data_IF_393708885556
#
_entry.id   IF_393708885556
#
_cell.length_a   1.000
_cell.length_b   1.000
_cell.length_c   1.000
_cell.angle_alpha   90.00
_cell.angle_beta   90.00
_cell.angle_gamma   90.00
#
_symmetry.space_group_name_H-M   'P 1'
#
loop_
_entity.id
_entity.type
_entity.pdbx_description
1 polymer ?
#
# COMPACT_ATOMS: atom_id res chain seq x y z
N UNK A 1 18.47 4.81 0.67
CA UNK A 1 18.01 2.96 0.59
C UNK A 1 16.96 3.19 1.74
N UNK A 2 15.53 2.68 1.46
CA UNK A 2 14.95 2.71 1.99
C UNK A 2 14.81 1.54 2.57
N UNK A 3 14.81 1.34 4.36
CA UNK A 3 14.94 -0.38 4.63
C UNK A 3 12.90 -0.88 4.68
N UNK A 4 13.37 -1.46 4.25
CA UNK A 4 11.87 -2.17 3.82
C UNK A 4 11.74 -3.18 5.31
N UNK A 5 11.25 -1.96 6.24
CA UNK A 5 11.31 -2.34 7.89
C UNK A 5 10.09 -3.49 7.67
N UNK A 6 10.47 -4.51 8.87
CA UNK A 6 9.20 -5.35 8.86
C UNK A 6 7.92 -4.58 9.43
N UNK A 7 6.55 -4.79 9.13
CA UNK A 7 5.62 -3.86 9.68
C UNK A 7 5.34 -4.42 11.32
N UNK A 8 5.18 -3.46 12.19
CA UNK A 8 4.80 -4.06 13.81
C UNK A 8 4.15 -4.94 14.23
N UNK A 9 4.03 -5.05 15.24
CA UNK A 9 3.20 -6.03 15.62
C UNK A 9 1.39 -5.67 16.16
N UNK A 10 1.79 -4.04 16.17
CA UNK A 10 0.29 -3.47 16.21
C UNK A 10 -0.18 -3.35 14.76
N UNK A 11 0.60 -2.65 13.78
CA UNK A 11 0.22 -2.71 12.13
C UNK A 11 -0.47 -4.23 11.62
N UNK A 12 0.42 -4.99 12.33
CA UNK A 12 -0.11 -6.74 11.56
C UNK A 12 -1.72 -6.88 12.32
N UNK A 13 -1.67 -6.74 13.53
CA UNK A 13 -3.11 -7.09 14.61
C UNK A 13 -4.08 -5.73 13.95
N UNK A 14 -4.20 -4.76 13.08
CA UNK A 14 -5.01 -3.83 12.32
C UNK A 14 -5.50 -4.85 10.63
N UNK A 15 -4.76 -5.79 10.49
CA UNK A 15 -5.36 -6.49 9.17
C UNK A 15 -6.85 -7.07 9.80
N UNK A 16 -7.37 -6.72 8.75
CA UNK A 16 -8.34 -8.00 8.89
C UNK A 16 -9.00 -8.63 7.40
N UNK A 17 -9.33 -10.12 7.55
CA UNK A 17 -9.57 -10.15 6.11
C UNK A 17 -10.53 -9.55 5.31
N UNK A 18 -11.49 -8.31 5.67
CA UNK A 18 -12.76 -7.67 5.31
C UNK A 18 -11.78 -6.56 4.62
N UNK A 19 -10.68 -6.18 5.10
CA UNK A 19 -10.24 -4.73 4.75
C UNK A 19 -8.84 -5.51 3.43
N UNK A 20 -8.48 -6.23 3.51
CA UNK A 20 -7.91 -7.38 2.76
C UNK A 20 -8.33 -7.65 1.62
N UNK A 21 -9.77 -8.37 1.87
CA UNK A 21 -10.23 -8.70 0.62
C UNK A 21 -10.88 -7.49 -0.04
N UNK A 22 -10.95 -6.83 0.58
CA UNK A 22 -11.37 -5.32 0.15
C UNK A 22 -10.35 -3.96 -0.88
N UNK A 23 -9.69 -4.87 -0.47
CA UNK A 23 -8.34 -3.95 -1.48
C UNK A 23 -7.46 -4.85 -2.35
N UNK A 24 -7.63 -6.24 -2.06
CA UNK A 24 -7.45 -6.84 -3.67
C UNK A 24 -8.18 -7.11 -4.76
N UNK A 25 -9.26 -6.42 -4.25
CA UNK A 25 -9.66 -6.19 -5.54
C UNK A 25 -9.81 -5.56 -6.37
N UNK A 26 -8.94 -5.94 -8.12
CA UNK A 26 -8.40 -5.26 -8.74
C UNK A 26 -9.92 -4.55 -8.98
N UNK A 27 -9.26 -3.75 -10.13
CA UNK A 27 -10.47 -3.14 -11.10
C UNK A 27 -10.58 -3.53 -12.17
N UNK A 28 -11.80 -3.59 -12.85
CA UNK A 28 -12.06 -4.56 -13.63
C UNK A 28 -11.18 -4.41 -14.88
N UNK A 29 -10.59 -2.82 -15.28
CA UNK A 29 -9.60 -2.63 -16.38
C UNK A 29 -8.10 -3.78 -15.86
N UNK A 30 -8.07 -3.90 -14.86
CA UNK A 30 -6.88 -4.60 -14.21
C UNK A 30 -7.50 -6.09 -14.65
N UNK A 31 -8.62 -6.53 -13.85
CA UNK A 31 -9.11 -8.06 -14.55
C UNK A 31 -8.57 -8.37 -15.97
N UNK A 32 -8.92 -7.24 -16.67
CA UNK A 32 -8.90 -7.66 -18.33
C UNK A 32 -7.52 -7.54 -19.12
N UNK A 33 -6.46 -7.40 -18.15
CA UNK A 33 -5.13 -7.03 -18.62
C UNK A 33 -4.49 -8.76 -18.71
N UNK A 34 -5.25 -9.29 -17.48
CA UNK A 34 -4.78 -10.72 -18.00
C UNK A 34 -4.62 -11.93 -19.00
N UNK A 35 -5.16 -11.50 -19.80
CA UNK A 35 -5.29 -12.59 -21.13
C UNK A 35 -3.89 -11.37 -22.72
N UNK A 36 -3.55 -11.25 -21.81
CA UNK A 36 -2.09 -10.47 -22.79
C UNK A 36 -1.38 -9.65 -22.24
N UNK A 37 -0.88 -9.26 -20.94
CA UNK A 37 -0.51 -8.16 -20.55
C UNK A 37 0.23 -8.92 -18.87
N UNK A 38 1.18 -9.91 -18.84
CA UNK A 38 1.48 -9.89 -17.44
C UNK A 38 1.73 -8.60 -16.60
N UNK A 39 0.51 -8.62 -16.04
CA UNK A 39 1.02 -7.42 -14.65
C UNK A 39 2.23 -8.62 -13.74
N UNK A 40 3.04 -8.28 -13.78
CA UNK A 40 4.38 -8.65 -13.24
C UNK A 40 4.39 -9.68 -12.03
N UNK A 41 4.60 -10.77 -11.75
CA UNK A 41 4.83 -11.31 -11.19
C UNK A 41 3.74 -12.20 -10.01
N UNK A 42 2.94 -13.00 -10.40
CA UNK A 42 3.25 -14.24 -9.05
C UNK A 42 2.48 -13.87 -7.80
N UNK A 43 2.12 -13.51 -7.48
CA UNK A 43 1.88 -13.06 -5.87
C UNK A 43 0.13 -12.49 -5.82
N UNK A 44 0.08 -13.45 -5.21
CA UNK A 44 -1.46 -13.39 -4.68
C UNK A 44 -1.93 -12.35 -4.74
N UNK A 45 -3.15 -11.60 -4.78
CA UNK A 45 -3.20 -10.18 -4.49
C UNK A 45 -3.60 -10.17 -3.41
N UNK A 46 -4.45 -10.94 -2.74
CA UNK A 46 -4.45 -11.04 -1.07
C UNK A 46 -3.09 -10.73 -0.24
N UNK A 47 -2.32 -11.37 -0.47
CA UNK A 47 -0.77 -10.87 -0.04
C UNK A 47 -0.04 -9.77 -0.38
N UNK A 48 -0.64 -9.29 -1.60
CA UNK A 48 -0.28 -7.94 -1.99
C UNK A 48 -0.73 -6.99 -1.28
N UNK A 49 -2.39 -7.01 -0.81
CA UNK A 49 -2.53 -6.47 -0.25
C UNK A 49 -2.35 -6.03 1.37
N UNK A 50 -2.65 -7.66 2.21
CA UNK A 50 -2.25 -7.19 3.36
C UNK A 50 -0.56 -6.65 3.30
N UNK A 51 0.73 -6.95 2.25
CA UNK A 51 1.64 -5.92 2.56
C UNK A 51 1.43 -4.55 2.65
N UNK A 52 0.40 -4.05 1.46
CA UNK A 52 0.43 -2.53 1.31
C UNK A 52 -0.30 -2.09 2.72
N UNK A 53 -1.26 -2.76 3.25
CA UNK A 53 -2.12 -2.42 4.53
C UNK A 53 -1.44 -2.26 6.18
N UNK A 54 -0.40 -3.34 5.72
CA UNK A 54 0.21 -3.31 6.85
C UNK A 54 1.27 -2.26 6.96
N UNK A 55 1.95 -1.90 5.83
CA UNK A 55 2.96 -0.84 5.50
C UNK A 55 1.92 0.75 5.60
N UNK A 56 1.13 0.62 5.74
CA UNK A 56 -0.04 1.84 5.49
C UNK A 56 -0.46 1.79 7.45
N UNK A 57 -0.59 1.05 7.55
CA UNK A 57 -0.91 0.96 9.01
C UNK A 57 0.28 1.31 10.35
N UNK A 58 1.31 0.51 9.31
CA UNK A 58 2.65 1.03 10.09
C UNK A 58 3.06 3.09 10.10
N UNK A 59 2.73 3.12 9.09
CA UNK A 59 3.20 4.57 8.58
C UNK A 59 2.13 5.73 9.43
N UNK A 60 0.99 4.81 9.83
CA UNK A 60 -0.06 5.82 10.24
C UNK A 60 0.28 5.68 12.13
N UNK A 61 0.48 4.56 12.70
CA UNK A 61 1.08 4.50 14.09
C UNK A 61 2.24 4.88 14.16
N UNK A 62 3.39 4.64 13.44
CA UNK A 62 4.88 5.47 13.44
C UNK A 62 5.29 6.17 12.45
N UNK A 63 4.28 7.16 12.13
CA UNK A 63 4.83 8.06 11.23
C UNK A 63 6.16 8.59 11.29
N UNK A 64 6.98 8.32 10.22
CA UNK A 64 8.10 8.91 10.21
C UNK A 64 8.41 10.51 10.03
N UNK A 65 9.35 11.05 10.92
CA UNK A 65 9.41 12.44 11.05
C UNK A 65 9.59 12.67 9.40
N UNK A 66 10.48 12.28 8.58
CA UNK A 66 11.09 12.85 7.43
C UNK A 66 9.91 12.50 6.52
N UNK A 67 8.73 11.66 6.33
CA UNK A 67 8.26 11.40 5.07
C UNK A 67 6.94 12.40 5.25
N UNK A 68 7.01 13.33 6.58
CA UNK A 68 6.04 14.80 6.25
C UNK A 68 6.79 15.51 5.64
N UNK A 69 7.56 15.37 4.80
CA UNK A 69 8.28 16.64 4.06
C UNK A 69 7.95 15.68 2.42
N UNK A 70 6.98 14.91 2.27
CA UNK A 70 6.22 14.97 0.71
C UNK A 70 5.77 16.15 0.14
N UNK A 71 6.55 16.68 -0.78
CA UNK A 71 6.85 18.33 -1.16
C UNK A 71 5.26 18.79 -1.79
N UNK A 72 4.44 18.81 -1.11
CA UNK A 72 3.28 18.89 -0.59
C UNK A 72 3.32 20.41 -1.35
N UNK A 73 3.87 20.75 -2.34
CA UNK A 73 3.57 22.40 -3.05
C UNK A 73 2.58 22.85 -2.45
N UNK A 74 2.89 24.03 -1.00
CA UNK A 74 2.01 24.74 -0.53
C UNK A 74 1.33 25.73 -1.97
N UNK A 75 -0.17 26.04 -1.13
CA UNK A 75 -1.16 26.91 -2.48
C UNK A 75 -0.49 28.05 -2.40
N UNK A 76 0.93 28.31 -1.82
CA UNK A 76 1.69 29.89 -2.05
C UNK A 76 2.34 29.08 -3.25
N UNK A 77 2.87 28.49 -3.54
CA UNK A 77 3.81 28.06 -4.16
C UNK A 77 3.48 27.54 -6.13
N UNK A 78 1.99 27.86 -6.17
CA UNK A 78 1.52 28.50 -7.44
C UNK A 78 1.01 29.81 -7.76
N UNK A 79 2.19 30.55 -8.46
CA UNK A 79 1.98 31.60 -8.83
C UNK A 79 1.52 31.27 -9.97
#
# INVERSE_FOLDING_TARGET
MTTHKDPSPEALANLTEENVHARARLLPEETSVDDGGAVGGTLDPEVQAAAILAESEERTEHADPDDAQGGHRRSEDTV
#
